data_IF_057323670641
#
_entry.id   IF_057323670641
#
_cell.length_a   1.000
_cell.length_b   1.000
_cell.length_c   1.000
_cell.angle_alpha   90.00
_cell.angle_beta   90.00
_cell.angle_gamma   90.00
#
_symmetry.space_group_name_H-M   'P 1'
#
loop_
_entity.id
_entity.type
_entity.pdbx_description
1 polymer ?
#
# COMPACT_ATOMS: atom_id res chain seq x y z
N UNK A 1 23.83 19.54 11.00
CA UNK A 1 22.26 19.75 11.08
C UNK A 1 21.81 17.99 10.83
N UNK A 2 20.75 17.51 12.16
CA UNK A 2 20.60 16.23 11.79
C UNK A 2 19.62 15.79 11.06
N UNK A 3 20.01 15.51 10.44
CA UNK A 3 19.17 14.59 9.25
C UNK A 3 18.27 13.89 9.40
N UNK A 4 16.50 14.05 9.53
CA UNK A 4 15.93 13.28 10.40
C UNK A 4 15.54 12.13 9.38
N UNK A 5 16.15 11.04 9.56
CA UNK A 5 15.96 9.54 9.25
C UNK A 5 14.93 9.17 8.99
N UNK A 6 14.04 9.36 8.63
CA UNK A 6 12.30 8.63 8.22
C UNK A 6 12.15 7.63 7.18
N UNK A 7 11.88 6.46 7.61
CA UNK A 7 11.39 5.49 6.34
C UNK A 7 9.47 6.17 6.25
N UNK A 8 9.00 6.46 5.38
CA UNK A 8 7.92 6.64 5.73
C UNK A 8 7.16 5.40 4.74
N UNK A 9 6.17 4.92 5.34
CA UNK A 9 5.32 3.63 4.74
C UNK A 9 3.61 4.27 4.57
N UNK A 10 3.36 4.78 3.50
CA UNK A 10 2.44 5.23 3.31
C UNK A 10 1.00 4.35 3.03
N UNK A 11 0.16 3.92 3.16
CA UNK A 11 -1.06 3.33 2.42
C UNK A 11 -1.13 4.93 1.15
N UNK A 12 -1.59 4.63 0.39
CA UNK A 12 -1.78 4.89 -1.14
C UNK A 12 -3.16 4.80 -1.19
N UNK A 13 -3.99 5.90 -1.10
CA UNK A 13 -5.90 5.44 -1.53
C UNK A 13 -5.51 6.75 -2.91
N UNK A 14 -6.41 5.57 -3.83
CA UNK A 14 -6.36 6.01 -5.27
C UNK A 14 -5.41 6.09 -6.34
N UNK A 15 -5.03 5.37 -7.07
CA UNK A 15 -5.42 5.75 -8.30
C UNK A 15 -5.76 6.36 -9.43
N UNK A 16 -6.16 7.71 -9.72
CA UNK A 16 -6.87 9.13 -9.79
C UNK A 16 -8.21 8.31 -10.66
N UNK A 17 -9.35 9.17 -10.40
CA UNK A 17 -10.34 9.56 -11.15
C UNK A 17 -11.37 10.91 -10.76
N UNK A 18 -11.29 12.30 -11.28
CA UNK A 18 -12.54 13.07 -10.69
C UNK A 18 -13.61 12.60 -10.61
N UNK A 19 -15.20 12.68 -10.27
CA UNK A 19 -16.36 13.44 -10.34
C UNK A 19 -17.29 14.01 -9.18
N UNK A 20 -17.34 14.93 -9.46
CA UNK A 20 -18.30 16.11 -8.51
C UNK A 20 -19.72 15.46 -7.76
N UNK A 21 -20.03 15.94 -6.53
CA UNK A 21 -21.15 16.54 -5.97
C UNK A 21 -22.48 16.03 -6.26
N UNK A 22 -23.12 15.99 -5.07
CA UNK A 22 -24.61 16.02 -4.67
C UNK A 22 -25.73 15.22 -4.50
N UNK A 23 -26.71 15.60 -3.37
CA UNK A 23 -27.56 14.84 -2.72
C UNK A 23 -28.83 14.10 -2.93
N UNK A 24 -29.22 13.09 -2.36
CA UNK A 24 -30.35 12.53 -1.98
C UNK A 24 -31.44 11.83 -2.70
N UNK A 25 -31.00 10.54 -2.98
CA UNK A 25 -32.25 9.44 -2.52
C UNK A 25 -33.32 9.08 -4.23
N UNK A 26 -32.25 8.35 -4.88
CA UNK A 26 -33.34 6.68 -5.55
C UNK A 26 -31.71 6.31 -5.80
N UNK A 27 -31.58 5.21 -5.25
CA UNK A 27 -30.32 4.21 -5.53
C UNK A 27 -30.74 3.88 -6.99
N UNK A 28 -30.19 4.88 -7.51
CA UNK A 28 -29.97 3.98 -9.28
C UNK A 28 -29.05 3.43 -9.88
N UNK A 29 -29.29 1.95 -10.29
CA UNK A 29 -28.56 0.91 -10.43
C UNK A 29 -28.12 1.22 -12.26
N UNK A 30 -26.45 1.24 -12.27
CA UNK A 30 -25.97 1.94 -13.31
C UNK A 30 -25.87 0.10 -14.23
N UNK A 31 -26.08 -0.21 -15.56
CA UNK A 31 -25.93 -1.62 -16.62
C UNK A 31 -24.15 -1.13 -16.37
N UNK A 32 -23.18 -1.80 -15.97
CA UNK A 32 -21.75 -1.76 -16.29
C UNK A 32 -21.42 -3.00 -17.21
N UNK A 33 -20.52 -2.60 -18.58
CA UNK A 33 -20.67 -2.85 -19.32
C UNK A 33 -18.94 -3.89 -19.09
N UNK A 34 -19.15 -5.06 -19.17
CA UNK A 34 -17.81 -5.89 -18.57
C UNK A 34 -17.93 -6.52 -17.41
N UNK A 35 -16.62 -7.22 -16.78
CA UNK A 35 -16.52 -7.76 -15.32
C UNK A 35 -16.34 -6.90 -14.09
N UNK A 36 -17.20 -6.64 -13.51
CA UNK A 36 -16.96 -5.87 -12.54
C UNK A 36 -16.33 -6.50 -11.03
N UNK A 37 -15.29 -6.09 -10.91
CA UNK A 37 -14.05 -6.41 -10.24
C UNK A 37 -14.09 -6.41 -9.01
N UNK A 38 -14.44 -7.50 -7.34
CA UNK A 38 -14.83 -6.45 -6.27
C UNK A 38 -13.29 -7.26 -5.50
N UNK A 39 -12.84 -5.78 -5.03
CA UNK A 39 -11.58 -5.63 -3.92
C UNK A 39 -11.55 -6.93 -2.66
N UNK A 40 -10.46 -7.67 -2.65
CA UNK A 40 -10.24 -8.06 -1.18
C UNK A 40 -10.14 -7.14 0.01
N UNK A 41 -9.64 -6.21 -0.11
CA UNK A 41 -10.07 -5.20 0.90
C UNK A 41 -11.48 -5.11 1.56
N UNK A 42 -12.31 -5.36 1.23
CA UNK A 42 -13.95 -5.51 1.29
C UNK A 42 -14.96 -6.69 2.21
N UNK A 43 -15.09 -6.71 2.48
CA UNK A 43 -16.23 -8.24 3.04
C UNK A 43 -17.31 -7.89 2.05
N UNK A 44 -17.33 -9.05 1.23
CA UNK A 44 -18.52 -9.23 0.45
C UNK A 44 -19.26 -10.77 0.74
N UNK A 45 -20.75 -10.36 0.76
CA UNK A 45 -21.45 -11.79 0.71
C UNK A 45 -21.96 -11.52 -0.53
N UNK A 46 -22.10 -12.79 -1.50
CA UNK A 46 -23.06 -13.13 -2.73
C UNK A 46 -24.56 -14.12 -2.18
N UNK A 47 -25.72 -13.21 -2.67
CA UNK A 47 -26.93 -14.13 -2.44
C UNK A 47 -27.61 -14.68 -3.62
N UNK A 48 -27.84 -15.88 -4.09
CA UNK A 48 -28.40 -16.02 -5.53
C UNK A 48 -30.21 -15.99 -4.90
N UNK A 49 -30.76 -15.28 -5.69
CA UNK A 49 -32.14 -15.31 -5.94
C UNK A 49 -32.60 -16.34 -7.49
N UNK A 50 -33.14 -17.00 -7.38
CA UNK A 50 -33.81 -17.90 -8.48
C UNK A 50 -35.04 -17.35 -8.97
N UNK A 51 -35.56 -17.62 -10.32
CA UNK A 51 -37.06 -17.22 -10.33
C UNK A 51 -37.49 -15.86 -10.98
N UNK A 52 -35.99 -14.79 -11.23
CA UNK A 52 -36.37 -13.15 -11.33
C UNK A 52 -36.09 -13.68 -12.61
N UNK A 53 -37.31 -12.79 -13.70
CA UNK A 53 -37.60 -12.64 -15.16
C UNK A 53 -36.79 -11.57 -15.71
N UNK A 54 -36.18 -10.12 -14.88
CA UNK A 54 -35.86 -8.74 -15.69
C UNK A 54 -34.81 -8.60 -14.69
N UNK A 55 -33.84 -8.31 -15.61
CA UNK A 55 -33.10 -7.14 -14.84
C UNK A 55 -33.56 -6.01 -14.09
N UNK A 56 -34.65 -5.30 -14.13
CA UNK A 56 -35.16 -4.21 -13.49
C UNK A 56 -35.93 -4.84 -12.65
N UNK A 57 -36.44 -6.63 -12.37
CA UNK A 57 -36.51 -7.29 -11.13
C UNK A 57 -35.62 -7.26 -10.15
N UNK A 58 -34.37 -7.79 -10.91
CA UNK A 58 -33.16 -8.12 -10.24
C UNK A 58 -32.39 -6.84 -9.62
N UNK A 59 -32.41 -5.79 -10.13
CA UNK A 59 -32.56 -4.26 -9.57
C UNK A 59 -32.74 -3.58 -8.51
N UNK A 60 -34.35 -4.39 -8.50
CA UNK A 60 -35.20 -4.26 -7.31
C UNK A 60 -34.98 -4.80 -6.20
N UNK A 61 -35.09 -6.03 -6.28
CA UNK A 61 -34.12 -7.14 -5.42
C UNK A 61 -33.35 -6.82 -4.64
N UNK A 62 -32.51 -6.14 -5.16
CA UNK A 62 -31.04 -5.76 -4.89
C UNK A 62 -31.43 -4.80 -4.01
N UNK A 63 -31.80 -3.71 -4.46
CA UNK A 63 -32.38 -2.18 -3.57
C UNK A 63 -33.32 -2.83 -2.39
N UNK A 64 -34.21 -3.86 -2.62
CA UNK A 64 -34.98 -4.10 -0.54
C UNK A 64 -33.96 -5.04 -0.17
N UNK A 65 -32.84 -5.62 -0.65
CA UNK A 65 -31.98 -6.37 0.05
C UNK A 65 -30.66 -5.36 0.54
N UNK A 66 -30.78 -4.33 0.58
CA UNK A 66 -29.73 -3.32 0.32
C UNK A 66 -28.47 -4.16 -0.39
N UNK A 67 -28.32 -4.38 -1.35
CA UNK A 67 -27.29 -5.13 -2.05
C UNK A 67 -25.92 -3.78 -2.36
N UNK A 68 -25.06 -3.81 -2.71
CA UNK A 68 -24.45 -2.91 -3.56
C UNK A 68 -24.12 -2.87 -5.37
N UNK A 69 -24.16 -4.27 -5.16
CA UNK A 69 -24.42 -4.43 -7.24
C UNK A 69 -24.99 -5.87 -7.40
N UNK A 70 -25.82 -6.27 -8.09
CA UNK A 70 -26.36 -7.55 -8.89
C UNK A 70 -25.84 -8.15 -9.81
N UNK A 71 -25.94 -9.38 -10.23
CA UNK A 71 -25.73 -9.76 -11.66
C UNK A 71 -26.75 -10.29 -12.13
N UNK A 72 -27.60 -10.26 -13.27
CA UNK A 72 -28.35 -11.23 -13.81
C UNK A 72 -28.15 -12.08 -15.28
N UNK A 73 -28.32 -13.24 -14.94
CA UNK A 73 -28.24 -14.44 -16.01
C UNK A 73 -29.43 -14.80 -16.60
N UNK A 74 -29.52 -14.37 -17.90
CA UNK A 74 -30.25 -14.37 -18.98
C UNK A 74 -31.42 -15.82 -19.17
N UNK A 75 -30.06 -16.68 -19.13
CA UNK A 75 -30.22 -18.24 -19.47
C UNK A 75 -30.73 -18.96 -18.23
N UNK A 76 -30.61 -18.49 -17.08
CA UNK A 76 -30.77 -19.48 -15.84
C UNK A 76 -31.94 -18.25 -14.77
N UNK A 77 -32.52 -17.33 -15.41
CA UNK A 77 -33.41 -16.51 -14.38
C UNK A 77 -33.00 -16.35 -12.86
N UNK A 78 -31.52 -16.80 -13.18
CA UNK A 78 -30.86 -16.15 -11.63
C UNK A 78 -30.37 -14.77 -11.44
N UNK A 79 -30.56 -14.23 -10.69
CA UNK A 79 -30.55 -13.11 -10.13
C UNK A 79 -29.55 -13.14 -8.70
N UNK A 80 -27.72 -12.66 -9.08
CA UNK A 80 -26.95 -13.06 -7.84
C UNK A 80 -27.15 -11.85 -7.23
N UNK A 81 -27.14 -11.03 -5.97
CA UNK A 81 -27.26 -10.09 -5.58
C UNK A 81 -25.63 -9.65 -4.43
N UNK A 82 -24.90 -9.19 -4.37
CA UNK A 82 -23.58 -8.80 -3.71
C UNK A 82 -24.06 -7.55 -2.51
N UNK A 83 -24.25 -8.04 -1.91
CA UNK A 83 -23.86 -7.02 -0.80
C UNK A 83 -22.11 -6.67 -0.22
N UNK A 84 -21.68 -5.37 -0.49
CA UNK A 84 -20.25 -4.90 -0.04
C UNK A 84 -20.85 -4.23 1.70
N UNK A 85 -20.29 -4.86 2.97
CA UNK A 85 -19.91 -4.04 4.17
C UNK A 85 -18.64 -3.55 4.43
N UNK A 86 -19.01 -2.20 4.77
CA UNK A 86 -18.55 -1.42 5.08
C UNK A 86 -17.27 -1.91 6.47
N UNK A 87 -17.54 -2.46 6.71
CA UNK A 87 -16.73 -3.42 8.32
C UNK A 87 -15.23 -3.77 7.79
N UNK A 88 -14.50 -3.59 8.51
CA UNK A 88 -13.25 -4.36 8.07
C UNK A 88 -12.95 -5.01 8.34
N UNK A 89 -13.14 -6.54 7.33
CA UNK A 89 -12.81 -7.69 7.27
C UNK A 89 -11.80 -7.83 8.64
N UNK A 90 -11.67 -8.45 9.89
CA UNK A 90 -11.82 -8.88 10.51
C UNK A 90 -11.32 -10.85 10.18
N UNK A 91 -10.37 -11.05 9.64
CA UNK A 91 -9.52 -12.57 9.79
C UNK A 91 -10.52 -13.17 8.50
N UNK A 92 -9.46 -13.06 7.36
CA UNK A 92 -8.67 -14.53 6.50
C UNK A 92 -9.70 -15.17 5.78
N UNK A 93 -10.74 -14.32 4.76
CA UNK A 93 -11.28 -15.17 4.03
C UNK A 93 -11.80 -14.51 2.69
N UNK A 94 -11.29 -13.10 2.19
CA UNK A 94 -11.31 -12.08 1.25
C UNK A 94 -10.81 -12.12 -0.04
N UNK A 95 -10.84 -12.93 -0.93
CA UNK A 95 -10.15 -13.26 -2.29
C UNK A 95 -10.86 -12.14 -3.69
N UNK A 96 -9.98 -12.31 -4.08
CA UNK A 96 -10.77 -11.20 -5.41
C UNK A 96 -11.92 -11.97 -6.18
N UNK A 97 -12.47 -11.06 -5.99
CA UNK A 97 -14.32 -11.81 -6.89
C UNK A 97 -14.50 -11.16 -8.20
N UNK A 98 -14.57 -11.70 -9.50
CA UNK A 98 -14.86 -11.02 -10.70
C UNK A 98 -16.49 -11.66 -10.82
N UNK A 99 -17.32 -11.04 -11.27
CA UNK A 99 -18.53 -10.78 -11.10
C UNK A 99 -18.58 -10.12 -12.30
N UNK A 100 -19.95 -11.18 -12.89
CA UNK A 100 -20.21 -11.34 -14.62
C UNK A 100 -18.90 -12.00 -15.35
N UNK A 101 -19.79 -11.98 -16.62
CA UNK A 101 -18.86 -12.98 -18.19
C UNK A 101 -18.62 -11.64 -19.38
N UNK A 102 -17.84 -12.13 -19.99
CA UNK A 102 -17.43 -10.83 -21.14
C UNK A 102 -18.77 -11.37 -22.35
N UNK A 103 -19.56 -12.58 -21.70
CA UNK A 103 -20.70 -13.17 -22.84
C UNK A 103 -21.64 -12.16 -21.85
N UNK A 104 -22.59 -11.70 -23.49
CA UNK A 104 -23.83 -10.92 -23.53
C UNK A 104 -24.78 -11.41 -22.40
N UNK A 105 -24.50 -12.67 -21.54
CA UNK A 105 -25.38 -13.50 -21.24
C UNK A 105 -25.53 -13.08 -19.78
N UNK A 106 -24.71 -12.80 -18.85
CA UNK A 106 -24.88 -11.94 -17.75
C UNK A 106 -24.78 -10.34 -17.67
N UNK A 107 -25.35 -9.93 -17.12
CA UNK A 107 -25.91 -8.59 -17.32
C UNK A 107 -25.72 -8.01 -16.24
N UNK A 108 -24.80 -7.33 -15.65
CA UNK A 108 -24.29 -6.65 -14.20
C UNK A 108 -24.61 -5.33 -14.21
N UNK A 109 -25.10 -5.03 -12.54
CA UNK A 109 -25.51 -3.52 -12.31
C UNK A 109 -24.93 -3.24 -11.13
N UNK A 110 -24.44 -1.78 -10.91
CA UNK A 110 -23.66 -1.36 -9.89
C UNK A 110 -24.73 -0.46 -8.79
N UNK A 111 -24.59 -0.12 -8.27
CA UNK A 111 -25.15 1.11 -7.79
C UNK A 111 -24.00 2.30 -8.20
N UNK A 112 -24.57 3.56 -8.91
CA UNK A 112 -24.08 4.97 -9.09
C UNK A 112 -22.69 5.11 -7.98
N UNK A 113 -23.13 4.78 -6.58
CA UNK A 113 -21.93 5.14 -5.66
C UNK A 113 -21.33 3.91 -5.11
N UNK A 114 -20.84 2.82 -5.97
CA UNK A 114 -20.46 1.89 -6.01
C UNK A 114 -19.07 2.19 -5.54
N UNK A 115 -18.17 3.03 -6.63
CA UNK A 115 -16.66 3.09 -6.36
C UNK A 115 -16.50 3.66 -5.20
N UNK A 116 -17.55 4.86 -4.40
CA UNK A 116 -17.24 5.14 -3.07
C UNK A 116 -17.94 3.98 -1.40
N UNK A 117 -18.81 2.94 -2.00
CA UNK A 117 -18.11 2.07 -1.34
C UNK A 117 -17.29 1.23 -1.34
N UNK A 118 -16.57 0.97 -2.58
CA UNK A 118 -15.46 0.60 -2.83
C UNK A 118 -14.21 1.27 -2.45
N UNK A 119 -14.19 2.64 -2.39
CA UNK A 119 -13.13 3.66 -1.73
C UNK A 119 -12.65 3.09 -0.31
N UNK A 120 -11.32 2.88 -0.62
CA UNK A 120 -10.70 2.15 0.68
C UNK A 120 -11.02 3.19 1.42
N UNK A 121 -11.20 2.93 2.68
CA UNK A 121 -10.95 4.55 3.91
C UNK A 121 -9.26 4.53 3.78
N UNK A 122 -8.98 6.08 3.07
CA UNK A 122 -7.83 6.43 3.35
C UNK A 122 -7.74 6.23 4.70
N UNK A 123 -6.84 5.58 5.39
CA UNK A 123 -6.46 5.35 6.55
C UNK A 123 -5.04 5.71 6.29
N UNK A 124 -5.18 7.34 6.34
CA UNK A 124 -3.61 8.28 6.67
C UNK A 124 -2.54 7.41 7.48
N UNK A 125 -2.10 5.73 7.45
CA UNK A 125 -1.40 4.85 8.09
C UNK A 125 0.07 5.24 7.87
N UNK A 126 1.03 6.41 8.42
CA UNK A 126 2.14 6.72 8.47
C UNK A 126 3.02 5.74 9.17
N UNK A 127 3.70 4.89 9.13
CA UNK A 127 4.40 4.90 9.73
C UNK A 127 6.27 4.78 9.35
N UNK A 128 6.66 5.49 10.80
CA UNK A 128 8.14 5.92 10.21
C UNK A 128 9.03 4.81 11.04
N UNK A 129 9.81 4.55 10.61
CA UNK A 129 11.05 3.78 11.68
C UNK A 129 12.29 5.01 11.57
N UNK A 130 13.03 4.88 12.85
CA UNK A 130 14.26 5.27 12.72
C UNK A 130 15.33 4.80 13.12
N UNK A 131 16.59 4.57 12.83
CA UNK A 131 17.82 4.60 13.65
C UNK A 131 17.71 4.46 15.29
N UNK A 132 18.02 3.64 15.67
CA UNK A 132 18.37 3.08 17.14
C UNK A 132 19.86 3.73 17.77
N UNK A 133 20.47 4.18 16.93
CA UNK A 133 22.24 4.80 17.17
C UNK A 133 23.07 5.35 16.17
N UNK A 134 24.15 5.01 16.41
CA UNK A 134 25.21 5.56 15.65
C UNK A 134 26.30 4.74 15.18
N UNK A 135 27.29 4.71 14.15
CA UNK A 135 27.94 3.55 13.89
C UNK A 135 27.71 1.96 13.36
N UNK A 136 28.68 1.01 14.44
CA UNK A 136 28.27 0.12 12.91
C UNK A 136 26.79 -1.06 13.69
N UNK A 137 26.43 -0.72 14.45
CA UNK A 137 25.53 -1.64 15.07
C UNK A 137 24.48 -1.00 15.01
N UNK A 138 23.48 -1.93 14.50
CA UNK A 138 21.79 -1.84 14.29
C UNK A 138 20.70 -2.35 14.34
N UNK A 139 19.64 -2.16 14.50
CA UNK A 139 18.36 -2.88 15.07
C UNK A 139 17.83 -3.65 14.09
N UNK A 140 16.77 -4.37 13.81
CA UNK A 140 15.82 -4.61 12.76
C UNK A 140 14.49 -4.77 13.40
N UNK A 141 13.99 -3.48 12.92
CA UNK A 141 12.58 -3.08 13.35
C UNK A 141 11.14 -3.90 12.40
N UNK A 142 9.99 -4.57 13.29
CA UNK A 142 9.51 -5.60 12.47
C UNK A 142 8.11 -4.72 12.58
N UNK A 143 7.19 -4.77 11.37
CA UNK A 143 6.09 -4.24 11.13
C UNK A 143 5.46 -5.16 10.70
N UNK A 144 3.82 -5.56 11.06
CA UNK A 144 2.61 -6.54 10.77
C UNK A 144 1.86 -5.32 9.95
N UNK A 145 1.48 -5.42 9.14
CA UNK A 145 0.23 -4.94 8.16
C UNK A 145 -0.86 -5.41 8.42
N UNK A 146 -1.63 -4.73 8.95
CA UNK A 146 -2.80 -4.95 9.59
C UNK A 146 -4.04 -4.88 8.35
N UNK A 147 -3.87 -4.43 7.49
CA UNK A 147 -5.16 -4.11 6.52
C UNK A 147 -4.17 -4.19 5.18
N UNK A 148 -5.06 -5.10 4.04
CA UNK A 148 -4.16 -5.17 2.74
C UNK A 148 -4.23 -3.92 1.76
N UNK A 149 -3.23 -3.87 1.12
CA UNK A 149 -2.74 -1.94 0.42
C UNK A 149 -2.15 -2.15 -0.23
N UNK A 150 -1.75 -1.14 -1.24
CA UNK A 150 -0.86 -0.66 -1.70
C UNK A 150 -0.30 0.34 -0.97
N UNK A 151 1.30 -0.02 -0.61
CA UNK A 151 1.96 0.72 0.00
C UNK A 151 3.38 1.44 -0.31
N UNK A 152 3.23 2.83 -0.32
CA UNK A 152 4.33 3.40 -0.81
C UNK A 152 5.45 3.40 0.23
N UNK A 153 6.62 2.83 0.16
CA UNK A 153 7.81 2.99 0.68
C UNK A 153 8.86 4.16 0.31
N UNK A 154 9.36 4.40 1.19
CA UNK A 154 10.15 5.74 0.74
C UNK A 154 11.39 5.37 1.96
N UNK A 155 12.41 4.42 1.62
CA UNK A 155 13.90 4.52 2.29
C UNK A 155 15.21 5.76 2.06
N UNK A 156 15.49 6.08 3.14
CA UNK A 156 16.87 7.00 3.40
C UNK A 156 17.95 5.93 3.30
N UNK A 157 19.00 5.53 2.61
CA UNK A 157 20.60 5.25 3.38
C UNK A 157 20.89 6.26 4.44
N UNK A 158 21.63 5.67 5.32
CA UNK A 158 22.20 6.64 5.78
C UNK A 158 23.63 7.49 5.60
N UNK A 159 23.80 9.07 5.83
CA UNK A 159 24.84 9.22 5.48
C UNK A 159 26.65 8.84 6.05
N UNK A 160 27.44 8.91 5.27
CA UNK A 160 29.10 9.03 5.81
C UNK A 160 29.97 10.10 6.61
N UNK A 161 30.32 9.41 7.40
CA UNK A 161 31.38 9.71 8.42
C UNK A 161 31.82 11.45 7.15
N UNK A 162 32.02 12.55 8.57
CA UNK A 162 32.68 12.96 8.09
C UNK A 162 34.37 13.56 8.33
N UNK A 163 35.01 13.87 8.08
CA UNK A 163 36.80 14.56 8.34
C UNK A 163 36.87 15.72 8.67
N UNK A 164 36.20 16.04 10.04
CA UNK A 164 36.91 17.40 10.56
C UNK A 164 37.77 17.98 10.67
N UNK A 165 38.98 17.25 10.80
CA UNK A 165 40.28 17.07 10.64
C UNK A 165 40.95 17.68 10.04
N UNK A 166 40.75 17.53 8.64
CA UNK A 166 40.92 17.96 7.05
C UNK A 166 40.49 19.44 6.80
N UNK A 167 39.26 19.49 6.85
CA UNK A 167 38.47 20.83 6.94
C UNK A 167 36.87 20.96 7.55
N UNK A 168 36.53 22.12 7.71
CA UNK A 168 35.19 21.86 8.71
C UNK A 168 34.35 21.32 7.75
N UNK A 169 34.81 21.51 6.92
CA UNK A 169 33.89 21.12 5.21
C UNK A 169 34.01 19.72 4.66
N UNK A 170 34.87 19.32 5.05
CA UNK A 170 34.85 17.93 4.69
C UNK A 170 33.56 16.58 5.31
N UNK A 171 32.89 17.31 4.33
CA UNK A 171 31.33 16.03 4.90
C UNK A 171 31.32 15.00 3.73
N UNK A 172 31.10 13.57 4.83
CA UNK A 172 30.80 12.39 4.22
C UNK A 172 29.42 12.74 3.36
N UNK A 173 29.74 11.86 1.99
CA UNK A 173 28.21 11.63 1.35
C UNK A 173 27.04 11.10 1.82
N UNK A 174 26.10 11.48 1.34
CA UNK A 174 24.91 11.46 0.88
C UNK A 174 24.38 10.01 0.76
N UNK A 175 23.35 9.33 1.63
CA UNK A 175 22.88 7.66 1.03
C UNK A 175 22.24 8.06 -0.05
N UNK A 176 21.55 7.22 -0.10
CA UNK A 176 20.52 7.16 -1.68
C UNK A 176 19.64 7.38 -0.48
N UNK A 177 18.22 7.95 -1.76
CA UNK A 177 17.07 7.73 -1.59
C UNK A 177 15.96 7.16 -2.34
N UNK A 178 15.31 5.71 -2.19
CA UNK A 178 14.56 4.75 -2.98
C UNK A 178 12.82 5.17 -2.47
N UNK A 179 12.15 5.29 -3.34
CA UNK A 179 10.99 5.53 -3.19
C UNK A 179 9.84 4.80 -4.36
N UNK A 180 9.01 3.88 -3.80
CA UNK A 180 8.05 2.78 -4.84
C UNK A 180 6.72 2.40 -4.02
N UNK A 181 5.91 1.95 -4.87
CA UNK A 181 4.80 1.24 -3.83
C UNK A 181 4.88 -0.18 -4.17
N UNK A 182 4.30 -0.75 -3.33
CA UNK A 182 4.17 -2.20 -3.25
C UNK A 182 3.38 -2.67 -2.88
N UNK A 183 2.56 -3.69 -3.78
CA UNK A 183 0.78 -4.52 -2.56
C UNK A 183 1.38 -4.89 -1.71
N UNK A 184 0.73 -5.21 -0.39
CA UNK A 184 0.78 -5.78 0.68
C UNK A 184 -0.35 -6.28 1.47
N UNK A 185 -0.45 -7.66 1.45
CA UNK A 185 -1.12 -8.48 2.10
C UNK A 185 -1.65 -8.16 3.70
N UNK A 186 -2.62 -8.37 4.10
CA UNK A 186 -2.83 -8.60 5.78
C UNK A 186 -1.81 -9.49 6.21
N UNK A 187 -1.54 -9.42 7.52
CA UNK A 187 -0.90 -10.30 8.34
C UNK A 187 0.64 -10.06 7.63
N UNK A 188 1.64 -9.78 6.04
CA UNK A 188 2.29 -9.88 6.04
C UNK A 188 2.98 -8.95 7.49
N UNK A 189 4.41 -10.00 7.63
CA UNK A 189 5.10 -9.24 8.24
C UNK A 189 6.76 -8.55 7.86
N UNK A 190 7.01 -7.45 7.28
CA UNK A 190 8.15 -7.11 7.30
C UNK A 190 9.65 -6.81 8.39
N UNK A 191 10.04 -7.07 7.52
CA UNK A 191 11.70 -6.81 8.30
C UNK A 191 12.25 -5.54 7.92
N UNK A 192 12.50 -4.49 8.90
CA UNK A 192 12.95 -3.39 8.14
C UNK A 192 14.22 -3.06 8.80
N UNK A 193 15.36 -2.57 8.31
CA UNK A 193 16.47 -2.17 8.65
C UNK A 193 16.82 -0.83 8.54
N UNK A 194 17.05 0.06 8.97
CA UNK A 194 17.49 1.39 8.89
C UNK A 194 19.28 1.52 8.91
N UNK A 195 19.53 2.36 8.32
CA UNK A 195 21.18 2.37 8.22
C UNK A 195 21.36 3.22 8.87
N UNK A 196 22.80 2.95 9.43
CA UNK A 196 23.39 3.56 10.42
C UNK A 196 24.52 4.59 10.17
N UNK A 197 25.00 5.79 10.57
CA UNK A 197 25.47 7.18 9.68
C UNK A 197 26.71 6.48 10.03
N UNK A 198 27.98 6.87 9.30
CA UNK A 198 28.95 6.46 9.72
C UNK A 198 29.70 7.46 10.43
N UNK A 199 30.73 6.93 11.14
CA UNK A 199 31.57 7.42 12.17
C UNK A 199 31.79 8.25 11.80
N UNK A 200 32.72 9.72 12.49
CA UNK A 200 33.23 10.85 12.21
C UNK A 200 34.98 9.96 12.10
N UNK A 201 35.69 10.77 11.46
CA UNK A 201 37.45 10.89 11.42
C UNK A 201 37.69 10.59 12.67
N UNK A 202 38.40 9.68 13.17
CA UNK A 202 38.83 9.24 15.12
C UNK A 202 40.01 10.49 14.98
N UNK A 203 41.17 10.96 14.71
CA UNK A 203 42.33 11.13 14.86
C UNK A 203 42.56 12.38 13.21
N UNK A 204 43.63 13.15 14.05
CA UNK A 204 44.79 13.89 13.05
C UNK A 204 45.54 13.13 11.89
N UNK A 205 45.31 12.32 10.90
CA UNK A 205 46.44 11.98 10.12
C UNK A 205 45.41 11.17 8.62
N UNK A 206 45.65 10.28 8.62
CA UNK A 206 45.31 10.06 6.94
C UNK A 206 44.10 9.12 7.02
N UNK A 207 43.43 8.99 8.35
CA UNK A 207 41.81 8.71 8.61
C UNK A 207 40.74 9.20 7.88
N UNK A 208 39.89 8.51 7.14
CA UNK A 208 39.00 8.74 6.57
C UNK A 208 37.52 8.81 7.69
N UNK A 209 36.36 9.59 7.31
CA UNK A 209 35.23 8.89 7.71
C UNK A 209 35.03 7.41 7.55
N UNK A 210 33.48 7.16 8.68
CA UNK A 210 33.08 5.52 7.83
C UNK A 210 32.18 5.52 7.28
N UNK A 211 32.02 4.39 6.30
CA UNK A 211 31.31 4.52 5.41
C UNK A 211 29.48 4.83 5.93
N UNK A 212 28.31 5.05 5.88
CA UNK A 212 27.28 4.93 5.98
C UNK A 212 26.27 3.72 5.14
N UNK A 213 25.44 3.24 6.63
CA UNK A 213 24.97 1.88 6.20
C UNK A 213 23.72 2.34 5.31
N UNK A 214 23.13 0.70 4.41
CA UNK A 214 22.07 1.01 3.83
C UNK A 214 21.09 0.70 4.83
N UNK A 215 19.61 0.91 3.97
CA UNK A 215 18.20 0.52 4.19
C UNK A 215 17.50 0.02 3.75
N UNK A 216 17.20 -1.22 4.14
CA UNK A 216 16.23 -1.99 3.73
C UNK A 216 15.13 -2.83 3.91
N UNK A 217 14.33 -2.92 3.23
CA UNK A 217 12.64 -3.46 3.89
C UNK A 217 12.85 -5.04 2.65
N UNK A 218 12.62 -5.82 4.28
CA UNK A 218 12.13 -7.37 2.77
C UNK A 218 11.45 -8.34 3.59
N UNK A 219 10.49 -9.02 3.16
CA UNK A 219 9.57 -9.83 4.13
C UNK A 219 10.12 -10.86 4.82
N UNK A 220 9.84 -10.50 5.88
CA UNK A 220 10.03 -11.63 7.32
C UNK A 220 9.52 -12.94 6.70
N UNK A 221 8.71 -13.58 6.28
CA UNK A 221 8.40 -14.80 5.76
C UNK A 221 9.52 -15.56 4.78
N UNK A 222 10.05 -14.93 4.00
CA UNK A 222 10.81 -15.75 3.02
C UNK A 222 12.30 -14.90 2.48
N UNK A 223 12.53 -13.65 3.45
CA UNK A 223 13.76 -13.04 2.46
C UNK A 223 13.53 -12.09 1.36
N UNK A 224 12.15 -12.61 1.04
CA UNK A 224 11.97 -11.28 -0.48
C UNK A 224 12.55 -9.72 0.07
N UNK A 225 13.59 -9.07 -1.09
CA UNK A 225 13.76 -8.01 -0.97
C UNK A 225 12.75 -7.10 -1.83
N UNK A 226 12.19 -6.10 -0.88
CA UNK A 226 11.24 -5.34 -1.57
C UNK A 226 11.83 -4.05 -2.06
N UNK A 227 12.64 -3.15 -1.12
CA UNK A 227 13.28 -1.98 -1.66
C UNK A 227 14.94 -1.68 -0.60
N UNK A 228 15.71 -1.56 -1.17
CA UNK A 228 16.90 -1.28 -0.66
C UNK A 228 17.43 0.45 -1.11
N UNK A 229 17.85 1.18 -0.41
CA UNK A 229 18.45 2.04 -0.14
C UNK A 229 20.09 2.26 0.11
N UNK A 230 21.49 2.47 -0.68
CA UNK A 230 22.70 2.53 -0.56
C UNK A 230 22.83 3.76 0.53
N UNK A 231 24.11 3.34 1.25
CA UNK A 231 25.05 4.10 2.00
C UNK A 231 25.48 5.00 1.60
N UNK A 232 25.68 6.46 2.05
CA UNK A 232 26.60 7.64 1.70
C UNK A 232 28.14 7.25 1.84
N UNK A 233 29.18 7.50 1.47
CA UNK A 233 30.62 7.24 0.95
C UNK A 233 31.01 7.93 2.42
N UNK A 234 32.28 7.78 2.36
CA UNK A 234 32.83 8.18 4.19
C UNK A 234 33.84 9.50 3.66
N UNK A 235 33.90 10.85 4.23
CA UNK A 235 34.82 11.61 3.63
C UNK A 235 36.81 10.68 3.70
N UNK A 236 37.19 11.33 2.92
CA UNK A 236 38.49 11.16 3.01
C UNK A 236 39.48 12.23 2.35
N UNK A 237 40.83 12.14 2.61
CA UNK A 237 42.16 12.98 2.37
C UNK A 237 42.09 12.72 1.13
N UNK A 238 41.65 13.93 0.05
CA UNK A 238 42.10 14.42 -1.20
C UNK A 238 43.60 14.81 -1.52
N UNK A 239 44.62 14.16 -2.02
CA UNK A 239 45.82 14.64 -2.66
C UNK A 239 45.41 15.79 -3.78
N UNK A 240 46.01 17.07 -3.42
CA UNK A 240 46.49 18.02 -4.72
C UNK A 240 47.90 17.61 -5.11
#
# INVERSE_FOLDING_TARGET
MRQSKTLLLFAIGFCCVMVSEGACNRTRYVQHNGVLVVNSTISSQVLNASGVTSVEACAMLCGMKSCSAAVFWKSSDLCQLVTVSREPGFAGNNEWRLLGSETAEAVVMKLENFEELMKPRIINVTRVFTNNGTGRIGSVQLVTIDIAGCYRIQLAGAKGGDNTYVSPDELGGRGALAAGNVSLSVGVQLSIVVGQAGGPSQSSGYSSGGGGGGSFVYRTSNNELLMAAGGGGGASYGYS
#
